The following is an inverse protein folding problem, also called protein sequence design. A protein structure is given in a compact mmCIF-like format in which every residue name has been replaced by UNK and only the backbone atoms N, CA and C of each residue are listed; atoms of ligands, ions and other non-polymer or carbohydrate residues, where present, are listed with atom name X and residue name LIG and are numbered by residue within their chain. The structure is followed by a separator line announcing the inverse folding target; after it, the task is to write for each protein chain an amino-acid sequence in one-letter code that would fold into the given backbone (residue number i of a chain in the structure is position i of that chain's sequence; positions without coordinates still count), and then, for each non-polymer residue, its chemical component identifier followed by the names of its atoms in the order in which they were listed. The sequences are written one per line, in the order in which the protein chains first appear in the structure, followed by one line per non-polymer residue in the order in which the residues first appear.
data_IF_602882156601
#
_entry.id   IF_602882156601
#
_cell.length_a   1.000
_cell.length_b   1.000
_cell.length_c   1.000
_cell.angle_alpha   90.00
_cell.angle_beta   90.00
_cell.angle_gamma   90.00
#
_symmetry.space_group_name_H-M   'P 1'
#
loop_
_entity.id
_entity.type
_entity.pdbx_description
1 polymer ?
#
# COMPACT_ATOMS: atom_id res chain seq x y z
N UNK A 1 -5.23 5.33 -20.56
CA UNK A 1 -4.92 3.95 -20.92
C UNK A 1 -3.70 3.20 -21.09
N UNK A 2 -2.90 3.76 -21.68
CA UNK A 2 -1.53 3.31 -21.44
C UNK A 2 -0.50 3.08 -20.04
N UNK A 3 -0.97 4.14 -19.65
CA UNK A 3 0.26 4.35 -17.58
C UNK A 3 -0.41 3.34 -17.22
N UNK A 4 -1.88 3.10 -17.39
CA UNK A 4 -2.65 1.92 -16.72
C UNK A 4 -1.74 0.30 -16.40
N UNK A 5 -1.80 -0.01 -17.69
CA UNK A 5 -1.73 -1.15 -18.75
C UNK A 5 -0.03 -1.28 -17.86
N UNK A 6 1.36 -0.05 -18.21
CA UNK A 6 2.82 0.01 -17.64
C UNK A 6 2.31 -0.28 -15.79
N UNK A 7 1.59 0.28 -15.24
CA UNK A 7 1.42 -0.30 -14.04
C UNK A 7 1.45 -1.22 -13.75
N UNK A 8 0.00 -1.76 -14.14
CA UNK A 8 -0.67 -3.21 -13.98
C UNK A 8 1.24 -4.20 -14.28
N UNK A 9 1.20 -4.12 -15.19
CA UNK A 9 2.63 -5.13 -15.58
C UNK A 9 3.53 -5.09 -14.25
N UNK A 10 4.03 -3.32 -13.93
CA UNK A 10 4.84 -3.44 -12.98
C UNK A 10 4.38 -4.05 -11.78
N UNK A 11 3.19 -3.66 -11.04
CA UNK A 11 2.79 -4.60 -10.05
C UNK A 11 2.75 -6.29 -10.12
N UNK A 12 2.79 -6.95 -11.32
CA UNK A 12 2.28 -8.31 -11.66
C UNK A 12 4.18 -8.98 -11.79
N UNK A 13 5.17 -7.50 -11.98
CA UNK A 13 6.41 -8.35 -11.99
C UNK A 13 6.86 -8.10 -9.88
N UNK A 14 6.97 -7.14 -9.80
CA UNK A 14 6.98 -7.20 -8.42
C UNK A 14 6.35 -8.84 -7.63
N UNK A 15 5.21 -8.67 -7.98
CA UNK A 15 4.79 -9.90 -6.86
C UNK A 15 5.55 -10.99 -7.44
N UNK A 16 5.63 -11.51 -8.47
CA UNK A 16 6.26 -12.56 -8.77
C UNK A 16 8.00 -12.35 -8.05
N UNK A 17 8.52 -11.07 -7.71
CA UNK A 17 9.98 -11.37 -6.84
C UNK A 17 9.89 -11.47 -5.95
N UNK A 18 8.59 -10.99 -5.26
CA UNK A 18 7.81 -10.71 -4.09
C UNK A 18 7.44 -12.73 -3.31
N UNK A 19 7.41 -13.28 -3.97
CA UNK A 19 6.91 -14.72 -4.00
C UNK A 19 7.94 -15.56 -4.06
N UNK A 20 8.99 -15.40 -5.57
CA UNK A 20 10.02 -15.65 -5.64
C UNK A 20 11.03 -15.46 -4.20
N UNK A 21 11.27 -14.69 -3.44
CA UNK A 21 11.75 -14.15 -1.99
C UNK A 21 11.45 -14.70 -0.96
N UNK A 22 9.96 -14.64 -1.24
CA UNK A 22 8.97 -15.79 -0.29
C UNK A 22 9.09 -17.34 -0.06
N UNK A 23 9.69 -17.89 -1.25
CA UNK A 23 10.15 -19.59 -1.64
C UNK A 23 11.17 -19.56 -1.03
N UNK A 24 12.38 -18.46 -1.40
CA UNK A 24 13.57 -18.66 -0.76
C UNK A 24 13.80 -18.74 0.88
N UNK A 25 12.95 -17.81 1.20
CA UNK A 25 13.00 -17.91 3.15
C UNK A 25 12.51 -18.96 3.57
N UNK A 26 11.10 -19.52 2.90
CA UNK A 26 10.94 -20.76 3.50
C UNK A 26 11.85 -21.91 3.02
N UNK A 27 12.89 -21.89 2.20
CA UNK A 27 14.01 -23.39 1.85
C UNK A 27 15.01 -23.03 3.26
N UNK A 28 14.98 -22.21 3.69
CA UNK A 28 16.25 -21.11 4.43
C UNK A 28 15.65 -21.83 5.52
N UNK A 29 14.56 -21.55 6.48
CA UNK A 29 14.12 -22.09 6.99
C UNK A 29 13.95 -23.74 7.34
N UNK A 30 13.53 -24.10 6.52
CA UNK A 30 13.80 -25.86 6.09
C UNK A 30 15.28 -26.14 6.27
N UNK A 31 15.94 -25.42 6.64
CA UNK A 31 17.77 -25.76 6.44
C UNK A 31 17.92 -25.57 7.86
N UNK A 32 17.80 -24.10 8.28
CA UNK A 32 17.72 -24.29 9.61
C UNK A 32 17.25 -24.85 10.72
N UNK A 33 15.94 -25.62 10.31
CA UNK A 33 15.40 -26.62 10.89
C UNK A 33 15.71 -27.92 11.11
N UNK A 34 16.34 -28.10 9.99
CA UNK A 34 17.30 -29.55 9.83
C UNK A 34 19.03 -29.58 10.33
N UNK A 35 19.78 -28.33 10.37
CA UNK A 35 20.63 -28.13 11.20
C UNK A 35 20.56 -28.35 12.68
N UNK A 36 19.15 -27.39 13.25
CA UNK A 36 19.08 -27.89 14.79
C UNK A 36 18.61 -29.10 15.46
N UNK A 37 17.94 -30.00 14.05
CA UNK A 37 18.35 -31.78 14.18
C UNK A 37 19.27 -32.32 14.43
N UNK A 38 20.35 -31.76 13.53
CA UNK A 38 21.58 -32.63 13.80
C UNK A 38 22.23 -32.07 14.51
N UNK A 39 22.00 -31.19 15.29
CA UNK A 39 23.06 -30.51 16.52
C UNK A 39 22.53 -31.05 17.87
N UNK A 40 21.79 -32.18 17.79
CA UNK A 40 21.69 -33.38 19.03
C UNK A 40 22.30 -34.47 19.12
N UNK A 41 22.92 -35.24 18.26
CA UNK A 41 23.91 -36.30 18.40
C UNK A 41 25.18 -35.86 17.99
N UNK A 42 26.19 -34.75 17.77
CA UNK A 42 26.91 -35.03 17.01
C UNK A 42 28.10 -34.36 17.92
N UNK A 43 29.64 -35.19 17.72
CA UNK A 43 30.97 -34.47 18.39
C UNK A 43 31.02 -33.31 18.04
N UNK A 44 32.09 -32.46 18.75
CA UNK A 44 32.33 -31.21 18.73
C UNK A 44 32.80 -30.22 17.41
N UNK A 45 33.74 -30.69 16.57
CA UNK A 45 33.62 -30.07 15.33
C UNK A 45 32.61 -30.22 14.31
N UNK A 46 31.91 -31.32 14.34
CA UNK A 46 30.77 -31.31 13.61
C UNK A 46 29.49 -30.04 14.09
N UNK A 47 29.39 -29.78 15.61
CA UNK A 47 29.05 -28.69 16.30
C UNK A 47 29.42 -27.01 15.84
N UNK A 48 30.54 -27.26 15.67
CA UNK A 48 31.37 -25.87 14.97
C UNK A 48 30.63 -25.24 14.09
N UNK A 49 30.77 -26.43 12.47
CA UNK A 49 30.93 -27.04 11.24
C UNK A 49 29.26 -26.35 11.36
N UNK A 50 28.02 -27.01 11.97
CA UNK A 50 27.04 -26.51 11.96
C UNK A 50 25.75 -25.39 12.87
N UNK A 51 27.40 -24.58 13.46
CA UNK A 51 26.50 -23.56 14.38
C UNK A 51 27.07 -22.40 13.01
N UNK A 52 28.55 -22.39 12.29
CA UNK A 52 28.45 -21.42 11.12
C UNK A 52 27.69 -21.74 9.81
N UNK A 53 27.36 -22.92 9.54
CA UNK A 53 26.10 -23.48 8.48
C UNK A 53 25.00 -22.14 8.85
N UNK A 54 24.54 -22.47 10.35
CA UNK A 54 23.31 -21.66 10.80
C UNK A 54 23.29 -20.05 10.38
N UNK A 55 24.79 -19.76 11.35
CA UNK A 55 24.58 -17.92 11.29
C UNK A 55 24.84 -17.74 9.70
N UNK A 56 25.52 -18.56 8.70
CA UNK A 56 25.32 -18.11 7.17
C UNK A 56 23.89 -18.09 6.64
N UNK A 57 23.11 -19.02 6.81
CA UNK A 57 21.64 -19.22 6.88
C UNK A 57 20.69 -17.76 7.14
N UNK A 58 21.42 -17.45 8.81
CA UNK A 58 20.44 -16.89 9.11
C UNK A 58 20.51 -15.19 8.79
N UNK A 59 22.25 -15.01 8.09
CA UNK A 59 22.43 -14.11 7.22
C UNK A 59 21.70 -14.02 5.79
N UNK A 60 22.14 -14.65 5.19
CA UNK A 60 21.04 -15.07 4.35
C UNK A 60 19.65 -14.68 4.42
N UNK A 61 18.96 -14.83 5.10
CA UNK A 61 17.55 -15.23 5.20
C UNK A 61 17.25 -13.65 5.55
N UNK A 62 18.16 -12.52 6.67
CA UNK A 62 18.42 -11.56 6.74
C UNK A 62 18.14 -10.79 6.06
N UNK A 63 18.90 -10.69 5.07
CA UNK A 63 18.78 -9.88 3.45
C UNK A 63 18.19 -10.09 2.22
N UNK A 64 17.25 -11.62 2.43
CA UNK A 64 16.35 -11.84 1.66
C UNK A 64 14.36 -10.90 2.73
N UNK A 65 14.50 -11.26 3.51
CA UNK A 65 13.73 -10.69 4.30
C UNK A 65 13.38 -8.83 3.89
N UNK A 66 14.96 -8.19 3.94
CA UNK A 66 15.44 -6.77 3.83
C UNK A 66 14.46 -6.39 2.64
N UNK A 67 15.09 -7.02 1.61
CA UNK A 67 14.91 -7.08 -0.16
C UNK A 67 13.25 -7.25 -0.38
N UNK A 68 12.79 -7.95 0.07
CA UNK A 68 11.32 -8.61 0.40
C UNK A 68 10.29 -7.07 0.92
N UNK A 69 10.76 -6.32 2.25
CA UNK A 69 10.03 -5.44 3.00
C UNK A 69 10.39 -4.05 1.68
N UNK A 70 11.84 -4.13 1.09
CA UNK A 70 11.65 -2.71 -0.19
C UNK A 70 11.02 -3.03 -1.19
N UNK A 71 10.36 -3.92 -2.05
CA UNK A 71 9.65 -4.78 -3.04
C UNK A 71 7.89 -4.20 -1.96
N UNK A 72 8.05 -4.90 -1.14
CA UNK A 72 6.43 -4.66 -0.38
C UNK A 72 6.37 -2.76 -0.37
N UNK A 73 7.18 -2.47 0.08
CA UNK A 73 7.41 -0.59 0.25
C UNK A 73 6.97 -0.42 -1.33
N UNK A 74 7.88 -0.54 -2.21
CA UNK A 74 8.18 -0.29 -3.65
C UNK A 74 6.79 -0.10 -4.22
N UNK A 75 6.19 -1.43 -3.92
CA UNK A 75 4.54 -1.80 -4.41
C UNK A 75 2.98 -1.21 -3.89
N UNK A 76 3.72 -1.08 -2.48
CA UNK A 76 2.44 0.23 -1.97
C UNK A 76 3.02 1.24 -2.50
N UNK A 77 3.63 1.73 -3.27
CA UNK A 77 3.51 3.24 -3.93
C UNK A 77 2.09 3.25 -5.15
N UNK A 78 2.11 2.08 -5.63
CA UNK A 78 0.99 1.67 -6.70
C UNK A 78 -0.26 1.51 -6.26
N UNK A 79 -0.03 0.37 -5.19
CA UNK A 79 -1.52 -0.21 -5.15
C UNK A 79 -2.14 0.12 -3.45
N UNK A 80 -3.22 0.28 -3.06
CA UNK A 80 -4.29 0.83 -2.11
C UNK A 80 -4.37 -0.47 -1.62
N UNK A 81 -4.41 -0.26 0.30
CA UNK A 81 -4.34 -1.45 0.74
C UNK A 81 -5.75 -2.39 0.71
N UNK A 82 -6.36 -1.93 -0.43
CA UNK A 82 -7.59 -3.16 -1.15
C UNK A 82 -6.86 -4.04 -1.83
N UNK A 83 -5.65 -3.79 -2.84
CA UNK A 83 -4.93 -4.23 -3.83
C UNK A 83 -5.25 -3.57 -4.97
N UNK A 84 -5.75 -2.36 -5.22
CA UNK A 84 -6.68 -1.86 -6.26
C UNK A 84 -5.25 -0.55 -6.53
N UNK A 85 -4.92 -0.72 -8.27
CA UNK A 85 -3.51 0.30 -8.53
C UNK A 85 -4.42 1.62 -7.88
N UNK A 86 -3.30 2.72 -7.93
CA UNK A 86 -3.45 3.85 -7.62
C UNK A 86 -3.90 4.82 -8.45
N UNK A 87 -4.78 4.82 -9.20
CA UNK A 87 -4.50 6.03 -10.01
C UNK A 87 -4.48 7.38 -9.39
N UNK A 88 -3.19 8.08 -8.93
CA UNK A 88 -2.76 9.10 -8.76
C UNK A 88 -3.47 10.40 -9.24
N UNK A 89 -3.83 10.52 -10.19
CA UNK A 89 -4.16 11.77 -10.92
C UNK A 89 -6.07 11.88 -10.60
N UNK A 90 -6.76 10.46 -10.55
CA UNK A 90 -7.90 10.54 -10.09
C UNK A 90 -8.25 11.02 -8.58
N UNK A 91 -7.22 11.07 -7.20
CA UNK A 91 -7.02 10.97 -6.53
C UNK A 91 -6.89 12.56 -6.51
N UNK A 92 -5.76 12.89 -6.77
CA UNK A 92 -5.49 14.08 -7.06
C UNK A 92 -6.46 15.19 -7.50
N UNK A 93 -6.98 14.74 -8.54
CA UNK A 93 -8.06 15.43 -9.18
C UNK A 93 -9.60 15.68 -8.27
N UNK A 94 -9.72 14.27 -7.49
CA UNK A 94 -10.53 14.73 -6.43
C UNK A 94 -10.23 15.20 -5.35
N UNK A 95 -9.11 15.34 -4.63
CA UNK A 95 -8.46 16.29 -3.27
C UNK A 95 -9.04 17.47 -3.99
N UNK A 96 -8.53 17.95 -5.29
CA UNK A 96 -8.46 19.19 -5.94
C UNK A 96 -9.80 19.62 -5.75
N UNK A 97 -10.96 18.94 -6.46
CA UNK A 97 -12.15 19.38 -6.53
C UNK A 97 -12.64 19.47 -4.96
N UNK A 98 -12.62 18.97 -4.20
CA UNK A 98 -13.03 18.88 -2.86
C UNK A 98 -12.97 19.85 -2.09
N UNK A 99 -11.39 20.41 -2.02
CA UNK A 99 -10.78 21.56 -1.85
C UNK A 99 -11.26 22.73 -2.15
N UNK A 100 -11.66 23.31 -3.69
CA UNK A 100 -11.88 23.84 -4.48
C UNK A 100 -13.23 24.30 -4.02
N UNK A 101 -13.82 23.34 -3.76
CA UNK A 101 -15.91 23.46 -3.35
C UNK A 101 -15.60 24.20 -2.38
N UNK A 102 -15.15 23.29 -0.86
CA UNK A 102 -14.89 24.07 0.44
C UNK A 102 -14.31 25.49 0.14
N UNK A 103 -13.72 25.70 -0.34
CA UNK A 103 -12.85 27.24 -0.54
C UNK A 103 -13.64 27.82 -0.93
N UNK A 104 -14.59 27.77 -1.84
CA UNK A 104 -15.87 28.40 -2.89
C UNK A 104 -16.97 28.84 -1.88
N UNK A 105 -17.28 27.69 -0.93
CA UNK A 105 -18.16 27.86 0.35
C UNK A 105 -18.01 28.71 1.13
N UNK A 106 -16.50 28.68 1.90
CA UNK A 106 -16.55 29.54 2.92
C UNK A 106 -16.19 31.14 2.08
N UNK A 107 -15.49 30.95 0.99
CA UNK A 107 -15.69 32.55 0.32
C UNK A 107 -16.78 32.98 0.60
N UNK A 108 -18.05 32.39 -0.52
CA UNK A 108 -19.31 32.75 -0.17
C UNK A 108 -20.04 33.39 1.23
N UNK A 109 -19.72 32.31 2.32
CA UNK A 109 -19.86 32.24 3.44
C UNK A 109 -19.39 33.91 4.41
N UNK A 110 -17.91 34.25 3.51
CA UNK A 110 -17.96 35.07 4.60
C UNK A 110 -19.02 36.66 4.30
N UNK A 111 -19.44 36.33 3.13
CA UNK A 111 -20.38 37.36 3.13
C UNK A 111 -21.90 37.17 3.31
N UNK A 112 -22.40 35.95 2.86
CA UNK A 112 -23.80 35.06 3.02
C UNK A 112 -23.71 34.13 4.22
N UNK A 113 -24.10 34.16 5.33
CA UNK A 113 -23.82 33.26 6.34
C UNK A 113 -24.80 31.84 6.00
N UNK A 114 -26.11 32.31 5.76
CA UNK A 114 -27.15 31.43 5.72
C UNK A 114 -26.72 30.63 4.56
N UNK A 115 -26.43 31.04 2.99
CA UNK A 115 -26.08 30.36 1.87
C UNK A 115 -25.08 29.40 1.96
N UNK A 116 -23.96 29.85 3.14
CA UNK A 116 -23.31 28.82 3.51
C UNK A 116 -23.42 27.68 3.81
N UNK A 117 -24.30 28.04 5.49
CA UNK A 117 -25.22 26.60 5.59
C UNK A 117 -25.75 26.05 4.94
N UNK A 118 -26.85 26.26 4.15
CA UNK A 118 -27.27 25.69 2.91
C UNK A 118 -26.58 24.94 2.04
N UNK A 119 -25.48 25.47 1.37
CA UNK A 119 -24.50 24.75 0.42
C UNK A 119 -23.20 23.63 1.55
N UNK A 120 -23.14 23.74 2.30
CA UNK A 120 -22.48 22.75 3.07
C UNK A 120 -23.51 21.59 3.59
N UNK A 121 -24.88 21.71 3.70
CA UNK A 121 -25.30 20.74 4.02
C UNK A 121 -26.10 20.11 2.62
N UNK A 122 -25.95 20.78 1.21
CA UNK A 122 -26.63 20.86 0.36
C UNK A 122 -25.45 19.71 -0.37
N UNK A 123 -24.37 19.95 -0.43
CA UNK A 123 -23.19 19.17 -1.36
C UNK A 123 -22.43 18.56 -0.35
N UNK A 124 -22.63 16.97 -1.51
CA UNK A 124 -21.96 16.09 -0.94
C UNK A 124 -20.93 15.81 -1.60
N UNK A 125 -19.61 15.49 -1.12
CA UNK A 125 -18.33 15.74 -1.38
C UNK A 125 -17.90 14.05 -1.47
N UNK A 126 -17.30 13.12 -2.52
CA UNK A 126 -16.75 12.23 -1.90
C UNK A 126 -16.30 11.02 -3.39
N UNK A 127 -16.38 9.98 -3.96
CA UNK A 127 -15.88 9.42 -4.72
C UNK A 127 -16.94 10.07 -6.28
N UNK A 128 -18.60 10.68 -6.42
CA UNK A 128 -18.76 11.77 -6.62
C UNK A 128 -19.41 12.99 -5.99
N UNK A 129 -19.60 13.76 -6.51
CA UNK A 129 -20.04 15.50 -5.80
C UNK A 129 -21.31 14.85 -6.61
N UNK A 130 -22.04 15.13 -5.68
CA UNK A 130 -24.17 15.90 -5.79
C UNK A 130 -24.64 17.02 -4.59
N UNK A 131 -25.49 17.66 -5.77
CA UNK A 131 -25.91 18.69 -4.63
C UNK A 131 -27.56 17.94 -4.66
N UNK A 132 -27.83 17.69 -2.99
CA UNK A 132 -28.82 17.11 -2.27
C UNK A 132 -29.68 18.41 -1.68
N UNK A 133 -30.22 19.35 -1.93
CA UNK A 133 -30.62 20.41 -0.96
C UNK A 133 -31.87 19.53 -0.09
N UNK A 134 -31.53 20.40 1.12
CA UNK A 134 -32.70 19.95 1.89
C UNK A 134 -34.11 20.52 1.59
N UNK A 135 -34.45 21.53 0.93
CA UNK A 135 -35.57 22.16 0.62
C UNK A 135 -35.42 22.29 -0.96
N UNK A 136 -36.93 21.43 -1.75
CA UNK A 136 -37.02 21.81 -3.04
C UNK A 136 -36.37 22.93 -3.56
N UNK A 137 -35.47 23.51 -4.43
CA UNK A 137 -35.08 24.63 -4.74
C UNK A 137 -35.71 24.95 -6.19
N UNK A 138 -36.75 26.21 -5.80
CA UNK A 138 -37.19 26.59 -7.32
C UNK A 138 -36.31 27.38 -7.83
N UNK A 139 -36.21 27.70 -9.06
CA UNK A 139 -35.24 28.77 -10.00
C UNK A 139 -36.09 29.58 -10.47
N UNK A 140 -36.56 30.90 -10.60
CA UNK A 140 -37.65 31.22 -11.10
C UNK A 140 -36.37 31.79 -12.31
#
# INVERSE_FOLDING_TARGET
ESEKRTTLGLVGYLDEQIERINTEIKEIDRKQSGVEQSTKSSDHDELERLSNEYEDLERQKKASDLKRRELEKFKSRYVDKRGRVRNQDEEKDRVAVHKTIHYAINRIGSIHKALKSHLEKAIKTGVFCRYNPPEEVTWL
#
